data_IF_070498656375
#
_entry.id   IF_070498656375
#
_cell.length_a   1.000
_cell.length_b   1.000
_cell.length_c   1.000
_cell.angle_alpha   90.00
_cell.angle_beta   90.00
_cell.angle_gamma   90.00
#
_symmetry.space_group_name_H-M   'P 1'
#
loop_
_entity.id
_entity.type
_entity.pdbx_description
1 polymer ?
#
# COMPACT_ATOMS: atom_id res chain seq x y z
N UNK A 1 10.48 31.86 22.01
CA UNK A 1 9.47 31.11 22.29
C UNK A 1 9.95 29.56 21.53
N UNK A 2 10.29 29.03 22.27
CA UNK A 2 10.55 27.06 21.86
C UNK A 2 8.81 26.54 21.83
N UNK A 3 8.68 25.87 20.85
CA UNK A 3 7.57 25.10 20.56
C UNK A 3 8.50 23.60 19.86
N UNK A 4 7.86 22.82 20.63
CA UNK A 4 8.58 21.16 20.63
C UNK A 4 7.93 20.36 19.33
N UNK A 5 9.00 20.13 18.25
CA UNK A 5 9.18 18.94 17.50
C UNK A 5 8.82 17.44 17.59
N UNK A 6 7.81 16.68 16.86
CA UNK A 6 7.81 15.11 17.37
C UNK A 6 7.55 14.38 18.12
N UNK A 7 6.33 13.91 18.10
CA UNK A 7 6.02 13.00 19.10
C UNK A 7 4.53 12.19 18.90
N UNK A 8 4.43 11.10 17.63
CA UNK A 8 3.94 10.65 16.80
C UNK A 8 4.20 9.02 16.47
N UNK A 9 5.21 8.29 17.53
CA UNK A 9 5.39 7.17 17.45
C UNK A 9 6.12 6.22 18.75
N UNK A 10 4.76 6.26 19.65
CA UNK A 10 4.36 5.80 20.62
C UNK A 10 3.23 4.72 20.54
N UNK A 11 2.59 4.08 20.14
CA UNK A 11 1.38 3.53 20.35
C UNK A 11 1.06 2.26 19.53
N UNK A 12 2.49 1.87 19.30
CA UNK A 12 2.36 0.24 19.07
C UNK A 12 3.20 -0.80 19.92
N UNK A 13 3.31 -0.56 21.63
CA UNK A 13 4.31 -1.60 22.26
C UNK A 13 3.69 -2.38 23.70
N UNK A 14 1.95 -1.28 23.35
CA UNK A 14 1.21 -1.52 24.50
C UNK A 14 0.51 -2.73 24.70
N UNK A 15 0.84 -4.02 23.81
CA UNK A 15 -0.24 -5.59 23.75
C UNK A 15 0.80 -6.69 24.09
N UNK A 16 1.67 -6.58 24.55
CA UNK A 16 2.36 -7.54 25.14
C UNK A 16 2.46 -7.85 26.57
N UNK A 17 0.96 -8.16 26.99
CA UNK A 17 0.56 -8.66 28.25
C UNK A 17 1.29 -10.47 28.22
N UNK A 18 2.49 -9.65 29.37
CA UNK A 18 3.31 -11.23 29.81
C UNK A 18 2.37 -11.93 30.65
N UNK A 19 1.68 -12.74 30.00
CA UNK A 19 1.05 -13.97 30.80
C UNK A 19 2.19 -14.54 32.02
N UNK A 20 2.70 -14.52 32.76
CA UNK A 20 3.00 -14.90 33.64
C UNK A 20 2.36 -15.51 34.47
N UNK A 21 2.67 -17.02 33.98
CA UNK A 21 2.20 -18.43 34.49
C UNK A 21 2.89 -18.21 36.00
N UNK A 22 2.42 -18.01 36.94
CA UNK A 22 3.17 -18.59 38.19
C UNK A 22 2.48 -20.03 38.23
N UNK A 23 3.43 -20.61 37.99
CA UNK A 23 3.64 -22.26 38.57
C UNK A 23 3.27 -22.28 40.40
N UNK A 24 1.85 -22.47 40.29
CA UNK A 24 1.12 -22.83 41.59
C UNK A 24 2.26 -24.21 42.08
N UNK A 25 3.07 -24.04 42.71
CA UNK A 25 3.74 -24.83 43.94
C UNK A 25 2.66 -24.70 45.22
N UNK A 26 1.52 -25.87 45.55
CA UNK A 26 1.64 -26.48 46.57
C UNK A 26 0.32 -27.45 46.87
N UNK A 27 1.26 -29.25 47.27
CA UNK A 27 0.83 -30.03 47.76
C UNK A 27 -1.33 -30.49 47.59
N UNK A 28 -1.31 -31.17 47.34
CA UNK A 28 -2.68 -32.04 48.08
C UNK A 28 -2.59 -33.59 47.31
N UNK A 29 -2.10 -34.54 48.30
CA UNK A 29 -2.07 -35.73 48.48
C UNK A 29 -2.34 -37.07 47.32
N UNK A 30 -1.22 -38.03 47.49
CA UNK A 30 -1.45 -39.36 47.10
C UNK A 30 -2.37 -39.77 46.13
N UNK A 31 -2.03 -39.49 44.48
CA UNK A 31 -3.27 -40.75 43.34
C UNK A 31 -1.91 -40.67 42.54
N UNK A 32 -1.38 -42.05 42.10
CA UNK A 32 -0.58 -42.22 40.96
C UNK A 32 -1.08 -41.65 39.99
N UNK A 33 -0.85 -40.23 39.33
CA UNK A 33 -1.09 -40.22 38.11
C UNK A 33 -0.19 -40.16 37.09
N UNK A 34 -1.22 -41.22 36.61
CA UNK A 34 -0.63 -42.30 35.07
C UNK A 34 0.24 -41.34 34.11
N UNK A 35 1.08 -41.44 33.75
CA UNK A 35 2.34 -41.03 32.93
C UNK A 35 1.39 -40.32 32.20
N UNK A 36 1.16 -39.32 31.58
CA UNK A 36 0.45 -38.87 30.24
C UNK A 36 1.42 -38.45 29.26
N UNK A 37 1.24 -39.33 28.32
CA UNK A 37 2.25 -39.08 27.51
C UNK A 37 1.52 -37.61 26.67
N UNK A 38 2.53 -36.48 27.18
CA UNK A 38 2.30 -35.06 26.25
C UNK A 38 2.56 -35.03 25.08
N UNK A 39 1.76 -35.37 23.96
CA UNK A 39 2.41 -35.63 22.42
C UNK A 39 3.09 -34.95 22.12
N UNK A 40 4.36 -34.79 21.26
CA UNK A 40 5.28 -33.49 21.01
C UNK A 40 4.61 -32.74 20.10
N UNK A 41 4.54 -31.23 20.91
CA UNK A 41 4.08 -29.89 19.94
C UNK A 41 3.99 -29.99 19.31
N UNK A 42 3.05 -29.42 18.41
CA UNK A 42 3.13 -28.74 16.96
C UNK A 42 4.56 -28.33 16.46
N UNK A 43 4.79 -27.03 17.47
CA UNK A 43 6.33 -26.20 17.07
C UNK A 43 7.37 -27.12 16.66
N UNK A 44 7.27 -28.62 17.20
CA UNK A 44 8.30 -29.26 16.88
C UNK A 44 8.48 -30.12 15.40
N UNK A 45 7.40 -30.35 15.47
CA UNK A 45 7.32 -30.85 13.71
C UNK A 45 6.97 -29.81 12.43
N UNK A 46 6.80 -28.39 13.01
CA UNK A 46 7.20 -27.37 12.36
C UNK A 46 8.71 -27.00 11.98
N UNK A 47 9.03 -27.12 12.96
CA UNK A 47 10.91 -26.92 13.37
C UNK A 47 11.49 -28.03 12.68
N UNK A 48 11.23 -29.08 12.82
CA UNK A 48 11.82 -30.42 12.13
C UNK A 48 11.59 -30.21 10.05
N UNK A 49 10.09 -29.66 10.63
CA UNK A 49 10.07 -29.30 8.53
C UNK A 49 10.80 -28.04 8.35
N UNK A 50 11.45 -27.11 8.82
CA UNK A 50 11.38 -25.89 8.20
C UNK A 50 12.81 -26.35 7.79
N UNK A 51 13.95 -27.34 8.56
CA UNK A 51 15.01 -27.33 8.09
C UNK A 51 15.48 -27.94 6.73
N UNK A 52 14.58 -29.11 6.13
CA UNK A 52 14.45 -29.25 4.64
C UNK A 52 13.78 -28.19 3.83
N UNK A 53 12.98 -27.55 4.23
CA UNK A 53 11.78 -26.50 3.65
C UNK A 53 13.08 -25.76 3.26
N UNK A 54 13.49 -25.07 4.67
CA UNK A 54 15.02 -23.97 4.01
C UNK A 54 16.03 -24.26 3.19
N UNK A 55 16.45 -25.65 3.06
CA UNK A 55 17.39 -26.11 2.19
C UNK A 55 16.85 -26.44 0.72
N UNK A 56 15.66 -26.57 0.76
CA UNK A 56 15.42 -26.44 -0.57
C UNK A 56 15.28 -24.97 -1.26
N UNK A 57 14.39 -24.12 -0.43
CA UNK A 57 14.27 -22.99 -0.69
C UNK A 57 15.44 -22.22 -1.06
N UNK A 58 17.26 -22.67 -0.27
CA UNK A 58 17.91 -22.33 -0.71
C UNK A 58 18.47 -22.73 -1.71
N UNK A 59 18.51 -23.97 -1.94
CA UNK A 59 19.11 -24.22 -3.69
C UNK A 59 18.54 -24.21 -4.23
N UNK A 60 17.24 -23.47 -4.41
CA UNK A 60 16.56 -22.91 -5.64
C UNK A 60 16.92 -20.85 -5.76
N UNK A 61 17.05 -20.81 -4.49
CA UNK A 61 17.61 -19.54 -4.33
C UNK A 61 19.25 -19.39 -4.95
N UNK A 62 19.95 -19.96 -4.66
CA UNK A 62 21.58 -19.44 -5.03
C UNK A 62 21.64 -19.72 -6.85
N UNK A 63 22.33 -18.74 -6.96
CA UNK A 63 22.65 -18.55 -8.73
C UNK A 63 23.46 -19.47 -8.67
N UNK A 64 23.67 -20.11 -10.25
CA UNK A 64 24.59 -21.60 -10.75
C UNK A 64 25.98 -21.47 -10.43
N UNK A 65 26.59 -22.22 -10.87
CA UNK A 65 28.14 -21.81 -10.76
C UNK A 65 28.71 -20.90 -12.33
N UNK A 66 27.69 -20.86 -12.92
CA UNK A 66 28.21 -19.94 -14.21
C UNK A 66 27.30 -18.37 -13.81
N UNK A 67 27.11 -18.31 -12.98
CA UNK A 67 26.88 -16.67 -12.40
C UNK A 67 25.38 -16.29 -12.63
N UNK A 68 24.64 -17.34 -13.37
CA UNK A 68 22.92 -17.03 -13.78
C UNK A 68 22.11 -16.59 -12.88
N UNK A 69 21.13 -15.79 -12.72
CA UNK A 69 20.20 -15.21 -11.64
C UNK A 69 19.01 -16.44 -11.89
N UNK A 70 18.70 -17.44 -10.52
CA UNK A 70 17.69 -17.83 -10.27
C UNK A 70 16.51 -17.23 -10.86
N UNK A 71 15.54 -18.98 -11.19
CA UNK A 71 14.51 -18.41 -11.90
C UNK A 71 13.62 -17.41 -10.34
N UNK A 72 13.56 -18.09 -9.31
CA UNK A 72 13.30 -17.72 -8.47
C UNK A 72 13.46 -15.19 -8.36
N UNK A 73 14.46 -15.33 -8.63
CA UNK A 73 15.35 -13.79 -8.37
C UNK A 73 14.33 -13.31 -9.67
N UNK A 74 14.79 -13.98 -10.70
CA UNK A 74 14.32 -13.37 -12.32
C UNK A 74 12.69 -13.03 -12.01
N UNK A 75 11.98 -13.93 -11.70
CA UNK A 75 10.18 -13.54 -11.43
C UNK A 75 10.55 -12.60 -10.33
N UNK A 76 10.77 -12.26 -9.36
CA UNK A 76 10.83 -10.91 -8.49
C UNK A 76 11.00 -9.94 -9.38
N UNK A 77 12.49 -9.70 -10.01
CA UNK A 77 12.83 -8.90 -10.70
C UNK A 77 11.85 -8.43 -11.83
N UNK A 78 11.16 -9.15 -12.16
CA UNK A 78 9.65 -8.85 -13.35
C UNK A 78 8.74 -7.93 -12.91
N UNK A 79 8.55 -7.68 -11.21
CA UNK A 79 7.64 -6.62 -10.68
C UNK A 79 8.69 -5.16 -10.00
N UNK A 80 9.82 -5.25 -10.70
CA UNK A 80 11.00 -3.92 -10.03
C UNK A 80 10.45 -3.29 -11.04
N UNK A 81 9.80 -2.71 -11.80
CA UNK A 81 9.21 -2.11 -12.84
C UNK A 81 7.73 -1.21 -11.81
N UNK A 82 7.40 -2.04 -11.10
CA UNK A 82 6.07 -0.94 -9.67
C UNK A 82 7.01 -0.62 -9.25
N UNK A 83 8.17 -0.90 -8.55
CA UNK A 83 8.92 -0.02 -7.68
C UNK A 83 9.33 1.30 -8.15
N UNK A 84 9.85 1.11 -9.13
CA UNK A 84 10.66 2.14 -9.70
C UNK A 84 9.60 3.10 -10.59
N UNK A 85 8.42 2.61 -10.63
CA UNK A 85 7.12 3.93 -10.88
C UNK A 85 6.91 4.41 -9.85
N UNK A 86 6.86 3.65 -8.59
CA UNK A 86 6.21 4.00 -6.83
C UNK A 86 7.83 5.45 -6.62
N UNK A 87 8.84 4.80 -6.69
CA UNK A 87 9.73 5.71 -6.70
C UNK A 87 10.37 6.89 -7.24
N UNK A 88 9.49 7.17 -8.68
CA UNK A 88 9.45 8.20 -9.36
C UNK A 88 8.44 9.15 -9.06
N UNK A 89 7.08 8.61 -8.54
CA UNK A 89 6.16 9.44 -8.00
C UNK A 89 6.64 9.63 -6.62
N UNK A 90 6.97 8.94 -5.52
CA UNK A 90 7.82 9.39 -4.43
C UNK A 90 8.80 10.38 -4.52
N UNK A 91 9.41 10.41 -6.04
CA UNK A 91 10.35 11.55 -5.84
C UNK A 91 9.97 12.83 -6.33
N UNK A 92 8.93 12.85 -7.23
CA UNK A 92 7.81 13.90 -7.45
C UNK A 92 7.39 14.51 -6.37
N UNK A 93 6.61 13.98 -5.42
CA UNK A 93 6.50 14.58 -4.70
C UNK A 93 7.02 14.88 -3.04
N UNK A 94 8.12 14.22 -2.98
CA UNK A 94 9.13 15.30 -2.28
C UNK A 94 9.64 16.29 -3.05
N UNK A 95 10.42 16.58 -4.39
CA UNK A 95 10.34 17.62 -4.88
C UNK A 95 9.34 18.73 -5.13
N UNK A 96 8.06 18.43 -5.39
CA UNK A 96 6.63 19.33 -4.78
C UNK A 96 7.10 19.86 -3.57
N UNK A 97 7.12 18.87 -2.04
CA UNK A 97 7.32 19.64 -1.21
C UNK A 97 7.72 20.41 -0.51
N UNK A 98 9.40 20.02 -1.24
CA UNK A 98 10.68 21.09 -0.57
C UNK A 98 10.85 22.43 -1.81
N UNK A 99 10.12 22.07 -2.84
CA UNK A 99 9.79 23.45 -3.66
C UNK A 99 8.56 24.42 -3.45
N UNK A 100 7.85 23.81 -2.95
CA UNK A 100 6.17 24.29 -1.70
C UNK A 100 7.00 24.89 -0.48
N UNK A 101 8.23 24.30 0.13
CA UNK A 101 8.76 25.11 1.41
C UNK A 101 9.44 26.35 0.93
N UNK A 102 10.09 25.99 0.28
CA UNK A 102 10.75 26.67 -0.36
C UNK A 102 10.45 28.48 -0.30
N UNK A 103 9.35 27.94 -1.24
CA UNK A 103 8.56 29.16 -1.78
C UNK A 103 7.25 29.56 -0.56
N UNK A 104 7.04 29.16 0.62
CA UNK A 104 6.47 29.35 1.85
C UNK A 104 7.38 30.33 2.39
N UNK A 105 8.84 29.62 2.37
CA UNK A 105 9.96 30.38 3.50
C UNK A 105 9.74 31.83 2.57
N UNK A 106 10.04 31.70 1.25
CA UNK A 106 10.33 33.10 0.49
C UNK A 106 8.78 33.82 1.13
N UNK A 107 7.70 33.82 0.75
CA UNK A 107 6.59 34.26 0.98
C UNK A 107 6.39 34.84 2.48
N UNK A 108 6.96 34.34 3.65
CA UNK A 108 7.01 34.82 4.72
C UNK A 108 7.90 34.80 5.06
N UNK A 109 9.25 35.26 4.58
CA UNK A 109 10.57 36.09 4.84
C UNK A 109 10.49 37.56 4.07
N UNK A 110 10.19 37.59 2.55
CA UNK A 110 9.43 38.96 2.57
C UNK A 110 8.75 39.64 3.25
N UNK A 111 7.32 39.41 3.79
CA UNK A 111 6.70 39.58 4.67
C UNK A 111 7.55 40.75 5.47
N UNK A 112 7.35 41.85 5.91
CA UNK A 112 8.16 42.53 6.79
C UNK A 112 7.31 42.82 7.61
N UNK A 113 7.59 42.09 8.85
CA UNK A 113 6.75 41.85 10.09
C UNK A 113 5.82 42.81 10.54
N UNK A 114 6.54 44.28 10.53
CA UNK A 114 6.01 45.57 10.97
C UNK A 114 5.14 46.15 9.81
N UNK A 115 4.67 45.49 8.89
CA UNK A 115 3.76 46.00 7.59
C UNK A 115 3.01 44.80 7.17
N UNK A 116 2.17 43.60 7.59
CA UNK A 116 1.24 42.75 7.06
C UNK A 116 0.43 43.77 5.60
N UNK A 117 0.99 42.70 4.71
CA UNK A 117 -0.06 43.52 3.13
C UNK A 117 -1.25 43.36 3.27
N UNK A 118 -1.81 43.82 3.85
CA UNK A 118 -3.34 44.24 3.95
C UNK A 118 -3.77 45.10 2.67
N UNK A 119 -4.30 43.90 1.79
CA UNK A 119 -4.55 44.84 0.02
C UNK A 119 -6.44 45.07 1.05
N UNK A 120 -6.66 46.41 1.00
CA UNK A 120 -8.07 46.55 0.70
C UNK A 120 -8.74 46.00 0.04
N UNK A 121 -9.91 45.10 0.07
CA UNK A 121 -10.53 44.93 -0.77
C UNK A 121 -11.63 45.31 -0.93
N UNK A 122 -12.64 45.90 -1.46
CA UNK A 122 -13.94 46.10 -1.49
C UNK A 122 -14.83 45.36 -1.10
N UNK A 123 -14.92 44.25 -1.46
CA UNK A 123 -15.45 42.68 -1.27
C UNK A 123 -14.68 41.68 -1.03
N UNK A 124 -14.62 41.52 0.60
CA UNK A 124 -13.81 40.00 1.09
C UNK A 124 -14.55 39.07 0.79
N UNK A 125 -15.83 39.52 0.71
CA UNK A 125 -16.78 37.71 0.20
C UNK A 125 -16.39 36.99 -0.91
N UNK A 126 -15.85 37.56 -2.18
CA UNK A 126 -15.30 36.83 -3.22
C UNK A 126 -14.47 36.12 -2.94
N UNK A 127 -13.80 35.88 -2.21
CA UNK A 127 -12.74 34.70 -1.53
C UNK A 127 -14.06 33.65 -1.30
N UNK A 128 -15.07 33.84 -0.69
CA UNK A 128 -15.46 32.59 -0.19
C UNK A 128 -16.70 32.12 -0.97
N UNK A 129 -17.01 33.07 -1.90
CA UNK A 129 -17.91 32.72 -3.44
C UNK A 129 -16.82 31.63 -4.05
N UNK A 130 -17.34 30.48 -4.31
CA UNK A 130 -16.42 29.65 -5.11
C UNK A 130 -16.85 29.95 -6.55
N UNK A 131 -16.18 29.89 -7.74
CA UNK A 131 -16.96 29.89 -9.20
C UNK A 131 -18.03 28.76 -9.56
N UNK A 132 -18.70 30.05 -10.50
CA UNK A 132 -20.38 28.59 -10.31
C UNK A 132 -20.11 27.60 -11.37
N UNK A 133 -18.88 27.48 -11.87
CA UNK A 133 -18.65 25.90 -12.42
C UNK A 133 -17.11 25.39 -11.75
N UNK A 134 -16.94 25.82 -10.74
CA UNK A 134 -16.02 24.74 -9.80
C UNK A 134 -16.92 24.95 -8.47
N UNK A 135 -17.75 23.28 -8.87
CA UNK A 135 -18.35 22.56 -7.56
C UNK A 135 -17.79 21.84 -6.83
N UNK A 136 -17.51 21.67 -5.73
CA UNK A 136 -16.76 20.58 -5.21
C UNK A 136 -17.30 19.50 -5.62
N UNK A 137 -16.18 18.25 -5.73
CA UNK A 137 -16.96 16.83 -6.42
C UNK A 137 -17.93 16.41 -5.51
N UNK A 138 -19.67 15.92 -6.09
CA UNK A 138 -20.21 15.65 -5.32
C UNK A 138 -21.55 16.37 -4.95
N UNK A 139 -21.07 17.85 -5.30
CA UNK A 139 -21.85 19.19 -4.71
C UNK A 139 -22.53 19.82 -5.94
N UNK A 140 -22.64 19.48 -6.99
CA UNK A 140 -22.96 20.31 -8.37
C UNK A 140 -24.28 19.52 -8.68
N UNK A 141 -24.74 20.70 -9.12
CA UNK A 141 -26.39 20.67 -10.15
C UNK A 141 -26.09 19.98 -11.34
N UNK A 142 -24.80 19.66 -11.93
CA UNK A 142 -24.22 19.71 -12.99
C UNK A 142 -25.39 18.22 -13.62
N UNK A 143 -26.06 18.33 -14.62
CA UNK A 143 -26.61 16.98 -15.08
C UNK A 143 -25.37 15.83 -15.57
N UNK A 144 -25.08 15.12 -14.46
CA UNK A 144 -23.82 13.78 -15.42
C UNK A 144 -25.09 12.82 -15.78
N UNK A 145 -26.09 13.10 -16.05
CA UNK A 145 -26.66 11.61 -16.95
C UNK A 145 -25.99 11.56 -18.57
N UNK A 146 -25.68 12.59 -18.91
CA UNK A 146 -24.91 12.14 -20.62
C UNK A 146 -23.40 11.64 -20.27
N UNK A 147 -22.96 11.75 -19.63
CA UNK A 147 -21.55 11.16 -18.87
C UNK A 147 -22.10 9.77 -18.65
N UNK A 148 -22.38 9.40 -17.76
CA UNK A 148 -23.11 8.55 -17.09
C UNK A 148 -23.09 7.83 -18.49
N UNK A 149 -24.68 7.44 -19.39
CA UNK A 149 -25.13 7.06 -20.43
C UNK A 149 -23.64 6.78 -21.36
N UNK A 150 -23.00 7.57 -21.79
CA UNK A 150 -21.86 7.47 -22.50
C UNK A 150 -20.71 6.15 -21.57
N UNK A 151 -20.18 6.43 -20.71
CA UNK A 151 -19.64 5.34 -19.79
C UNK A 151 -20.23 4.28 -19.47
N UNK A 152 -21.76 3.83 -19.51
CA UNK A 152 -22.67 2.83 -19.56
C UNK A 152 -22.68 2.13 -20.94
N UNK A 153 -22.28 2.85 -21.80
CA UNK A 153 -22.35 2.48 -23.64
C UNK A 153 -21.19 2.01 -24.22
N UNK A 154 -19.81 2.89 -23.49
CA UNK A 154 -18.39 2.17 -23.54
C UNK A 154 -18.37 0.81 -22.79
N UNK A 155 -19.25 0.59 -21.48
CA UNK A 155 -18.66 -0.78 -21.27
C UNK A 155 -19.13 -1.57 -21.28
N UNK A 156 -21.04 -1.47 -22.28
CA UNK A 156 -21.73 -2.56 -22.52
C UNK A 156 -20.68 -3.00 -24.23
N UNK A 157 -20.01 -1.68 -24.91
CA UNK A 157 -19.51 -2.18 -26.06
C UNK A 157 -18.09 -3.42 -25.69
N UNK A 158 -17.38 -2.70 -24.66
CA UNK A 158 -16.28 -3.51 -24.37
C UNK A 158 -16.52 -5.01 -23.92
N UNK A 159 -18.07 -5.10 -22.87
CA UNK A 159 -18.11 -6.42 -22.56
C UNK A 159 -18.92 -7.60 -23.59
N UNK A 160 -19.57 -6.56 -24.91
CA UNK A 160 -19.75 -7.25 -26.37
C UNK A 160 -18.65 -7.71 -26.83
N UNK A 161 -17.52 -7.22 -26.89
CA UNK A 161 -16.35 -6.95 -27.55
C UNK A 161 -15.51 -7.91 -26.85
N UNK A 162 -15.59 -8.14 -25.44
CA UNK A 162 -15.35 -9.29 -24.52
C UNK A 162 -15.68 -10.82 -24.74
N UNK A 163 -16.92 -10.95 -25.17
CA UNK A 163 -17.79 -11.98 -25.24
C UNK A 163 -17.62 -12.65 -26.86
N UNK A 164 -17.34 -11.69 -27.73
CA UNK A 164 -17.18 -11.63 -28.70
C UNK A 164 -15.72 -12.60 -29.27
N UNK A 165 -14.59 -11.96 -28.08
CA UNK A 165 -13.44 -12.76 -28.46
C UNK A 165 -13.38 -13.59 -27.66
N UNK A 166 -14.60 -14.32 -26.24
CA UNK A 166 -14.38 -15.19 -25.98
C UNK A 166 -15.11 -16.52 -26.67
N UNK A 167 -15.93 -16.29 -27.32
CA UNK A 167 -16.74 -17.10 -28.33
C UNK A 167 -15.47 -17.72 -29.66
N UNK A 168 -14.75 -16.60 -30.18
CA UNK A 168 -13.87 -16.60 -30.83
C UNK A 168 -12.73 -17.62 -30.21
N UNK A 169 -12.50 -18.03 -29.06
CA UNK A 169 -11.10 -18.50 -28.53
C UNK A 169 -11.71 -19.94 -28.52
N UNK A 170 -13.42 -19.95 -28.02
CA UNK A 170 -13.83 -21.24 -27.82
C UNK A 170 -14.05 -22.26 -29.62
N UNK A 171 -14.26 -20.99 -30.42
CA UNK A 171 -14.37 -21.58 -31.64
C UNK A 171 -12.95 -22.38 -32.04
N UNK A 172 -11.82 -21.69 -32.61
CA UNK A 172 -10.80 -21.35 -32.91
C UNK A 172 -9.56 -21.97 -32.42
N UNK A 173 -9.77 -23.00 -30.90
CA UNK A 173 -9.19 -23.59 -30.31
C UNK A 173 -7.56 -23.26 -30.26
N UNK A 174 -7.19 -22.26 -29.13
CA UNK A 174 -5.89 -21.99 -29.03
C UNK A 174 -5.09 -21.35 -30.16
N UNK A 175 -4.87 -20.00 -30.62
CA UNK A 175 -4.28 -19.54 -31.00
C UNK A 175 -3.23 -18.78 -29.82
N UNK A 176 -1.80 -18.31 -30.66
CA UNK A 176 -0.80 -18.08 -29.51
C UNK A 176 -0.96 -16.05 -29.38
N UNK A 177 -0.93 -16.08 -27.86
CA UNK A 177 -1.07 -14.35 -27.98
C UNK A 177 0.14 -14.01 -28.69
N UNK A 178 -0.65 -12.56 -29.49
CA UNK A 178 0.41 -11.75 -30.29
C UNK A 178 0.22 -10.31 -29.65
N UNK A 179 1.57 -10.12 -29.01
CA UNK A 179 1.63 -8.40 -29.12
C UNK A 179 0.77 -7.34 -28.37
N UNK A 180 0.74 -6.66 -27.45
CA UNK A 180 1.88 -5.66 -26.78
C UNK A 180 1.58 -4.75 -28.25
N UNK A 181 0.78 -3.48 -27.83
CA UNK A 181 0.75 -2.33 -28.56
C UNK A 181 0.34 -1.34 -26.92
#
# INVERSE_FOLDING_TARGET
MALPRRAAFQASRALLRTSQRRSASHHAHDHHAEPVNEPIGTGFYLFLGSIPTAYVVYSLSTPNKQGEESWITRKIRSYDHWLEADKARNELHTKMVEEAGNERLLLVSSRNPNQPRTVDLRFQEQFNSGSPYNVPAGQGSINLEQVIEFYKKKNEDQEADRVKWADFRQKNGKVPLSKEE
#
